data_IF_039792856162
#
_entry.id   IF_039792856162
#
_cell.length_a   1.000
_cell.length_b   1.000
_cell.length_c   1.000
_cell.angle_alpha   90.00
_cell.angle_beta   90.00
_cell.angle_gamma   90.00
#
_symmetry.space_group_name_H-M   'P 1'
#
loop_
_entity.id
_entity.type
_entity.pdbx_description
1 polymer ?
#
# COMPACT_ATOMS: atom_id res chain seq x y z
N UNK A 1 33.32 13.70 8.17
CA UNK A 1 32.92 14.75 7.35
C UNK A 1 31.55 14.74 7.92
N UNK A 2 30.99 15.84 8.13
CA UNK A 2 29.55 16.56 8.46
C UNK A 2 28.98 16.49 7.33
N UNK A 3 27.42 16.16 7.63
CA UNK A 3 26.42 16.32 6.27
C UNK A 3 26.14 18.10 6.49
N UNK A 4 26.10 18.27 4.80
CA UNK A 4 25.66 19.56 4.18
C UNK A 4 24.29 20.11 4.23
N UNK A 5 23.98 21.69 4.57
CA UNK A 5 22.68 21.63 4.70
C UNK A 5 21.85 21.02 3.31
N UNK A 6 20.71 20.94 3.18
CA UNK A 6 20.25 19.73 1.98
C UNK A 6 20.92 18.55 1.30
N UNK A 7 21.52 18.05 1.99
CA UNK A 7 21.51 16.61 1.89
C UNK A 7 20.62 15.74 1.92
N UNK A 8 20.31 14.59 1.46
CA UNK A 8 19.03 13.76 1.18
C UNK A 8 19.71 12.34 1.44
N UNK A 9 18.93 11.58 1.95
CA UNK A 9 18.88 10.32 1.49
C UNK A 9 17.39 9.56 1.18
N UNK A 10 17.26 8.34 0.96
CA UNK A 10 16.30 7.68 0.90
C UNK A 10 16.66 6.31 1.77
N UNK A 11 15.34 6.10 2.55
CA UNK A 11 15.24 5.27 3.29
C UNK A 11 14.43 3.95 3.01
N UNK A 12 14.75 2.54 3.08
CA UNK A 12 13.82 1.79 2.58
C UNK A 12 12.84 1.32 3.92
N UNK A 13 11.73 0.55 3.51
CA UNK A 13 10.64 -0.28 4.47
C UNK A 13 11.42 -1.03 5.73
N UNK A 14 13.00 -1.15 5.39
CA UNK A 14 13.52 -2.13 6.65
C UNK A 14 14.52 -1.13 7.34
N UNK A 15 14.34 -0.20 6.92
CA UNK A 15 15.64 0.98 7.34
C UNK A 15 16.51 1.14 6.97
N UNK A 16 16.86 0.63 5.45
CA UNK A 16 18.26 0.66 5.23
C UNK A 16 18.34 1.90 4.47
N UNK A 17 19.16 2.74 4.24
CA UNK A 17 19.32 3.62 3.49
C UNK A 17 19.82 2.82 1.91
N UNK A 18 19.03 3.59 1.49
CA UNK A 18 19.19 2.78 -0.24
C UNK A 18 19.92 3.83 -1.52
N UNK A 19 20.16 5.03 -0.97
CA UNK A 19 20.71 6.19 -1.41
C UNK A 19 20.73 7.31 -0.88
N UNK A 20 22.12 7.79 -0.79
CA UNK A 20 22.37 9.20 -0.57
C UNK A 20 22.93 9.23 1.08
N UNK A 21 22.83 10.50 1.86
CA UNK A 21 23.27 10.51 2.85
C UNK A 21 23.16 11.71 4.10
N UNK A 22 22.76 11.49 5.21
CA UNK A 22 22.37 12.38 6.20
C UNK A 22 23.12 12.48 7.35
N UNK A 23 24.14 11.91 7.86
CA UNK A 23 24.88 11.84 9.07
C UNK A 23 25.07 10.32 8.83
N UNK A 24 26.46 10.37 9.41
CA UNK A 24 26.74 8.85 10.12
C UNK A 24 26.48 8.61 11.86
N UNK A 25 26.82 7.55 12.16
CA UNK A 25 26.39 6.64 13.52
C UNK A 25 25.24 7.29 14.35
N UNK A 26 24.85 7.69 15.13
CA UNK A 26 23.80 7.69 15.71
C UNK A 26 22.75 9.03 14.91
N UNK A 27 23.37 10.15 14.19
CA UNK A 27 22.26 10.48 13.00
C UNK A 27 21.55 9.58 12.42
N UNK A 28 22.55 8.87 11.86
CA UNK A 28 21.73 7.89 10.99
C UNK A 28 20.86 6.99 11.59
N UNK A 29 21.17 6.49 12.49
CA UNK A 29 20.01 5.78 13.65
C UNK A 29 19.19 6.37 13.73
N UNK A 30 18.90 7.68 14.73
CA UNK A 30 17.86 8.47 14.79
C UNK A 30 16.69 8.51 13.80
N UNK A 31 17.57 8.87 12.60
CA UNK A 31 16.64 9.22 11.09
C UNK A 31 16.22 8.07 10.70
N UNK A 32 16.80 6.80 10.72
CA UNK A 32 16.62 5.49 10.46
C UNK A 32 15.06 4.67 11.27
N UNK A 33 14.88 5.40 13.06
CA UNK A 33 14.07 4.85 13.64
C UNK A 33 12.34 5.94 12.80
N UNK A 34 13.16 7.04 13.12
CA UNK A 34 12.00 8.15 12.75
C UNK A 34 11.78 7.63 11.02
N UNK A 35 12.18 7.23 10.03
CA UNK A 35 11.43 7.26 9.06
C UNK A 35 11.03 5.70 9.03
N UNK A 36 11.35 4.81 9.90
CA UNK A 36 10.51 4.14 10.26
C UNK A 36 8.83 3.97 10.91
N UNK A 37 9.43 5.16 11.51
CA UNK A 37 7.78 5.15 12.42
C UNK A 37 6.71 6.47 11.58
N UNK A 38 7.38 7.31 10.57
CA UNK A 38 6.98 7.87 9.71
C UNK A 38 6.54 6.86 8.46
N UNK A 39 6.74 5.56 8.13
CA UNK A 39 6.20 4.75 6.97
C UNK A 39 5.53 3.76 7.92
N UNK A 40 5.13 3.99 9.17
CA UNK A 40 4.41 3.08 9.82
C UNK A 40 2.83 3.90 9.97
N UNK A 41 3.18 5.24 10.34
CA UNK A 41 1.50 6.14 10.56
C UNK A 41 1.13 7.21 9.57
N UNK A 42 2.12 7.78 7.94
CA UNK A 42 2.21 8.42 7.63
C UNK A 42 2.67 9.47 7.85
N UNK A 43 2.99 10.20 9.24
CA UNK A 43 3.17 10.98 9.28
C UNK A 43 4.87 11.72 8.79
N UNK A 44 4.78 13.09 8.45
CA UNK A 44 6.31 13.75 8.11
C UNK A 44 6.74 14.32 10.04
N UNK A 45 8.27 14.12 9.74
CA UNK A 45 8.80 14.54 10.83
C UNK A 45 9.81 14.97 11.01
N UNK A 46 10.00 15.84 12.04
CA UNK A 46 11.55 17.05 12.03
C UNK A 46 12.41 16.40 13.28
N UNK A 47 13.55 15.31 12.81
CA UNK A 47 14.47 15.08 13.36
C UNK A 47 15.42 16.15 14.19
N UNK A 48 15.35 16.62 15.49
CA UNK A 48 16.08 17.63 15.51
C UNK A 48 17.73 16.37 16.63
N UNK A 49 18.98 16.79 16.17
CA UNK A 49 20.08 16.53 16.38
C UNK A 49 20.81 16.89 17.22
N UNK A 50 21.44 16.88 18.93
CA UNK A 50 22.61 17.90 19.23
C UNK A 50 23.98 16.65 19.03
N UNK A 51 25.01 17.43 18.36
CA UNK A 51 25.93 16.90 17.87
C UNK A 51 27.09 16.93 18.94
N UNK A 52 26.65 18.12 20.05
CA UNK A 52 27.29 18.05 21.12
C UNK A 52 27.15 17.61 22.53
N UNK A 53 26.81 16.85 22.36
CA UNK A 53 25.86 16.65 23.53
C UNK A 53 26.95 14.68 23.64
N UNK A 54 27.66 14.62 24.89
CA UNK A 54 28.38 13.39 24.61
C UNK A 54 27.65 12.17 25.65
N UNK A 55 27.07 12.89 26.15
CA UNK A 55 26.04 11.24 27.19
C UNK A 55 25.02 10.99 26.42
N UNK A 56 24.14 12.12 25.96
CA UNK A 56 22.68 11.52 25.20
C UNK A 56 22.90 12.27 23.27
N UNK A 57 23.94 12.24 22.97
CA UNK A 57 24.08 12.71 21.61
C UNK A 57 24.98 11.85 21.29
N UNK A 58 25.55 11.57 20.15
CA UNK A 58 25.97 10.50 18.87
C UNK A 58 27.22 10.10 19.56
N UNK A 59 27.97 10.89 20.65
CA UNK A 59 29.15 10.57 21.00
C UNK A 59 30.50 11.30 19.72
N UNK A 60 29.79 11.53 18.99
CA UNK A 60 30.80 12.87 18.12
C UNK A 60 31.54 13.92 18.02
N UNK A 61 32.50 14.31 18.14
CA UNK A 61 32.98 15.47 18.25
C UNK A 61 32.92 16.75 17.44
N UNK A 62 31.72 16.53 16.36
CA UNK A 62 31.78 17.23 15.68
C UNK A 62 30.81 18.44 15.57
N UNK A 63 30.51 19.01 16.70
CA UNK A 63 29.91 19.99 17.11
C UNK A 63 29.14 20.60 16.62
N UNK A 64 27.97 21.08 17.37
CA UNK A 64 26.54 21.93 16.64
C UNK A 64 25.02 20.97 16.75
N UNK A 65 24.61 21.62 16.02
CA UNK A 65 22.81 21.03 16.01
C UNK A 65 22.52 21.02 14.46
N UNK A 66 21.72 19.58 14.18
CA UNK A 66 20.97 19.58 12.95
C UNK A 66 19.62 19.47 13.20
N UNK A 67 18.87 19.36 11.86
CA UNK A 67 17.35 19.13 11.95
C UNK A 67 17.34 18.35 10.44
N UNK A 68 16.77 17.20 10.80
CA UNK A 68 16.37 15.96 9.75
C UNK A 68 15.02 16.07 9.18
N UNK A 69 14.29 16.74 8.31
CA UNK A 69 13.61 16.41 7.91
C UNK A 69 12.96 14.90 7.19
N UNK A 70 12.12 14.30 7.83
CA UNK A 70 11.72 12.89 7.27
C UNK A 70 10.19 12.97 6.89
N UNK A 71 10.05 12.69 5.39
CA UNK A 71 8.68 12.84 4.95
C UNK A 71 8.62 11.49 4.43
N UNK A 72 7.88 10.53 4.84
CA UNK A 72 7.34 9.43 4.11
C UNK A 72 6.42 9.39 2.72
N UNK A 73 7.11 8.52 1.47
CA UNK A 73 6.43 8.20 0.51
C UNK A 73 5.26 6.77 0.68
N UNK A 74 4.41 7.04 0.77
CA UNK A 74 3.36 5.95 0.94
C UNK A 74 3.32 5.70 -0.34
N UNK A 75 3.10 4.31 -1.04
CA UNK A 75 2.47 4.24 -2.40
C UNK A 75 0.89 4.55 -2.17
N UNK A 76 0.30 4.56 -3.49
CA UNK A 76 -0.86 4.95 -3.93
C UNK A 76 -1.65 3.51 -3.36
N UNK A 77 -2.87 3.60 -2.38
CA UNK A 77 -3.97 2.71 -2.40
C UNK A 77 -4.28 1.84 -3.26
N UNK A 78 -4.67 0.81 -3.72
CA UNK A 78 -4.86 -0.29 -4.94
C UNK A 78 -6.54 -0.48 -4.75
N UNK A 79 -6.88 -0.07 -5.81
CA UNK A 79 -7.92 -0.56 -6.00
C UNK A 79 -7.85 -1.69 -7.02
N UNK A 80 -8.60 -3.34 -6.41
CA UNK A 80 -8.32 -4.03 -7.55
C UNK A 80 -9.97 -4.58 -7.67
N UNK A 81 -10.49 -4.61 -9.06
CA UNK A 81 -11.71 -5.18 -9.12
C UNK A 81 -11.32 -6.15 -10.02
N UNK A 82 -12.76 -7.03 -9.30
CA UNK A 82 -12.02 -8.13 -9.94
C UNK A 82 -13.71 -8.48 -10.54
N UNK A 83 -13.72 -8.82 -12.00
CA UNK A 83 -14.92 -8.90 -12.94
C UNK A 83 -14.98 -7.69 -14.11
N UNK A 84 -16.15 -7.64 -14.59
CA UNK A 84 -16.21 -6.23 -15.65
C UNK A 84 -17.62 -6.07 -15.51
N UNK A 85 -17.92 -4.76 -16.82
CA UNK A 85 -19.28 -4.32 -17.41
C UNK A 85 -19.05 -3.18 -16.60
N UNK A 86 -20.51 -2.20 -16.94
CA UNK A 86 -20.38 -0.81 -16.81
C UNK A 86 -19.97 -0.11 -15.26
N UNK A 87 -20.21 -1.09 -14.19
CA UNK A 87 -20.27 -0.95 -12.33
C UNK A 87 -18.73 -0.70 -12.37
N UNK A 88 -17.94 -2.07 -12.94
CA UNK A 88 -16.38 -1.84 -12.95
C UNK A 88 -15.86 -0.42 -13.60
N UNK A 89 -16.04 -0.17 -14.74
CA UNK A 89 -15.81 1.22 -15.84
C UNK A 89 -15.98 2.26 -14.73
N UNK A 90 -16.94 2.28 -14.39
CA UNK A 90 -17.46 3.47 -13.85
C UNK A 90 -16.58 3.39 -12.13
N UNK A 91 -16.35 2.99 -11.64
CA UNK A 91 -15.69 2.46 -10.30
C UNK A 91 -14.10 2.50 -10.43
N UNK A 92 -13.45 2.29 -11.92
CA UNK A 92 -12.41 2.35 -12.09
C UNK A 92 -11.85 3.65 -12.62
N UNK A 93 -12.74 4.35 -13.08
CA UNK A 93 -12.83 6.05 -13.74
C UNK A 93 -12.63 6.82 -11.79
N UNK A 94 -13.98 6.93 -11.19
CA UNK A 94 -14.01 7.43 -10.06
C UNK A 94 -12.93 7.30 -9.31
N UNK A 95 -12.44 5.54 -8.52
CA UNK A 95 -11.49 5.56 -8.45
C UNK A 95 -10.02 5.94 -8.57
N UNK A 96 -9.58 6.36 -9.45
CA UNK A 96 -9.02 6.71 -10.49
C UNK A 96 -8.16 8.25 -10.40
N UNK A 97 -9.61 8.90 -10.37
CA UNK A 97 -9.95 10.19 -10.28
C UNK A 97 -9.53 11.10 -8.62
N UNK A 98 -9.86 9.80 -7.27
CA UNK A 98 -9.23 10.23 -6.02
C UNK A 98 -8.05 9.46 -5.90
N UNK A 99 -7.01 9.57 -6.90
CA UNK A 99 -5.75 9.02 -6.77
C UNK A 99 -5.58 7.55 -6.40
N UNK A 100 -6.54 6.11 -6.65
CA UNK A 100 -6.14 4.74 -6.52
C UNK A 100 -5.22 4.72 -7.75
N UNK A 101 -4.63 3.58 -7.44
CA UNK A 101 -3.97 3.03 -8.47
C UNK A 101 -4.73 1.63 -8.63
N UNK A 102 -4.64 1.53 -9.95
CA UNK A 102 -6.40 1.04 -10.77
C UNK A 102 -5.73 -0.92 -11.21
N UNK A 103 -6.29 -1.74 -10.33
CA UNK A 103 -5.70 -3.73 -11.16
C UNK A 103 -7.40 -3.74 -11.16
N UNK A 104 -7.60 -4.03 -12.58
CA UNK A 104 -8.60 -5.23 -12.87
C UNK A 104 -8.49 -6.64 -13.02
N UNK A 105 -8.87 -7.14 -12.44
CA UNK A 105 -9.11 -9.04 -12.59
C UNK A 105 -10.00 -9.41 -13.68
N UNK A 106 -9.46 -9.67 -14.75
CA UNK A 106 -10.70 -9.96 -15.78
C UNK A 106 -10.11 -10.68 -16.64
N UNK A 107 -10.74 -11.87 -17.16
CA UNK A 107 -10.33 -12.07 -18.70
C UNK A 107 -10.84 -11.66 -20.25
N UNK A 108 -11.37 -10.67 -20.05
CA UNK A 108 -12.06 -9.71 -20.86
C UNK A 108 -11.49 -8.17 -20.81
N UNK A 109 -10.92 -8.10 -19.67
CA UNK A 109 -10.12 -6.63 -19.70
C UNK A 109 -9.06 -6.01 -20.55
N UNK A 110 -9.26 -4.81 -21.07
CA UNK A 110 -8.43 -4.39 -22.28
C UNK A 110 -8.19 -3.33 -21.62
N UNK A 111 -6.86 -2.32 -22.08
CA UNK A 111 -6.46 -1.39 -21.78
C UNK A 111 -7.32 -0.03 -22.56
N UNK A 112 -8.44 -0.42 -23.40
CA UNK A 112 -9.28 0.47 -24.42
C UNK A 112 -10.64 0.53 -23.25
N UNK A 113 -11.12 -0.19 -22.64
CA UNK A 113 -11.60 -0.36 -21.50
C UNK A 113 -11.21 0.29 -20.43
N UNK A 114 -10.37 0.31 -19.73
CA UNK A 114 -9.43 0.30 -18.65
C UNK A 114 -8.24 1.30 -19.00
N UNK A 115 -8.31 2.51 -19.47
CA UNK A 115 -7.00 3.17 -20.29
C UNK A 115 -6.25 3.62 -18.40
N UNK A 116 -6.83 4.08 -17.79
CA UNK A 116 -6.44 4.58 -16.45
C UNK A 116 -5.52 3.07 -15.85
N UNK A 117 -6.11 1.77 -15.63
CA UNK A 117 -5.61 1.33 -14.54
C UNK A 117 -4.18 1.09 -15.31
N UNK A 118 -3.40 0.33 -13.88
CA UNK A 118 -1.61 0.17 -14.17
C UNK A 118 -1.88 -0.96 -14.35
N UNK A 119 -2.53 -2.07 -13.83
CA UNK A 119 -2.36 -3.32 -13.95
C UNK A 119 -3.73 -4.24 -14.75
N UNK A 120 -3.80 -4.75 -15.38
CA UNK A 120 -4.54 -5.87 -16.05
C UNK A 120 -4.07 -7.48 -15.87
N UNK A 121 -4.63 -8.30 -15.45
CA UNK A 121 -4.85 -9.61 -14.98
C UNK A 121 -5.84 -10.16 -15.91
N UNK A 122 -5.77 -10.91 -16.69
CA UNK A 122 -6.64 -11.41 -17.96
C UNK A 122 -6.68 -12.75 -17.96
N UNK A 123 -6.21 -13.20 -17.33
CA UNK A 123 -5.76 -14.56 -17.31
C UNK A 123 -5.27 -15.31 -15.85
N UNK A 124 -6.28 -15.43 -15.02
CA UNK A 124 -6.41 -15.72 -13.60
C UNK A 124 -7.77 -16.39 -13.51
N UNK A 125 -8.34 -17.60 -13.68
CA UNK A 125 -9.25 -18.30 -13.62
C UNK A 125 -9.76 -19.13 -12.06
N UNK A 126 -8.26 -18.65 -11.20
CA UNK A 126 -8.73 -19.48 -10.09
C UNK A 126 -8.06 -18.24 -8.53
N UNK A 127 -7.83 -17.15 -9.63
CA UNK A 127 -7.47 -15.82 -8.24
C UNK A 127 -6.60 -15.92 -7.84
N UNK A 128 -5.09 -16.83 -8.13
CA UNK A 128 -4.29 -16.94 -7.71
C UNK A 128 -3.01 -15.62 -8.00
N UNK A 129 -3.42 -15.17 -9.02
CA UNK A 129 -2.78 -13.76 -9.13
C UNK A 129 -3.14 -12.00 -8.16
N UNK A 130 -4.36 -12.68 -7.54
CA UNK A 130 -4.86 -11.67 -6.55
C UNK A 130 -3.11 -11.67 -5.54
N UNK A 131 -2.61 -10.28 -5.59
CA UNK A 131 -2.19 -10.29 -4.46
C UNK A 131 -2.81 -8.45 -3.83
N UNK A 132 -3.29 -9.24 -2.41
CA UNK A 132 -3.76 -8.45 -1.65
C UNK A 132 -3.08 -8.29 -0.40
N UNK A 133 -2.66 -6.83 -0.36
CA UNK A 133 -1.80 -5.77 0.75
C UNK A 133 -2.73 -5.43 1.53
N UNK A 134 -2.05 -4.36 2.26
CA UNK A 134 -2.22 -3.56 3.39
C UNK A 134 -2.83 -2.41 3.06
N UNK A 135 -2.98 -2.63 1.44
CA UNK A 135 -3.23 -0.84 1.03
C UNK A 135 -4.20 -1.22 -0.51
N UNK A 136 -4.47 -2.16 -0.39
CA UNK A 136 -5.12 -3.16 -1.47
C UNK A 136 -6.32 -3.72 -1.34
N UNK A 137 -7.58 -2.77 -1.57
CA UNK A 137 -9.01 -2.54 -1.76
C UNK A 137 -9.74 -3.22 -2.52
N UNK A 138 -10.55 -3.96 -2.45
CA UNK A 138 -10.43 -5.39 -3.40
C UNK A 138 -12.37 -4.83 -3.48
N UNK A 139 -12.90 -4.97 -4.73
CA UNK A 139 -14.44 -4.90 -5.34
C UNK A 139 -14.81 -5.72 -6.21
N UNK A 140 -15.45 -6.60 -5.94
CA UNK A 140 -16.12 -7.69 -6.69
C UNK A 140 -17.01 -7.70 -7.71
N UNK A 141 -17.01 -7.67 -9.12
CA UNK A 141 -18.34 -7.14 -10.04
C UNK A 141 -18.21 -8.10 -11.02
N UNK A 142 -18.56 -9.63 -10.73
CA UNK A 142 -18.34 -10.48 -11.52
C UNK A 142 -19.53 -11.02 -12.28
N UNK A 143 -20.36 -10.34 -12.12
CA UNK A 143 -22.12 -10.77 -13.00
C UNK A 143 -22.32 -12.07 -12.51
N UNK A 144 -21.99 -13.27 -10.88
CA UNK A 144 -22.15 -13.99 -11.06
C UNK A 144 -20.97 -15.21 -11.14
N UNK A 145 -20.05 -14.72 -11.66
CA UNK A 145 -19.11 -15.88 -12.01
C UNK A 145 -17.86 -15.83 -11.24
N UNK A 146 -17.72 -17.19 -10.24
CA UNK A 146 -16.26 -16.41 -9.37
C UNK A 146 -16.75 -16.06 -7.87
N UNK A 147 -17.51 -15.12 -7.47
CA UNK A 147 -17.84 -14.28 -6.62
C UNK A 147 -17.35 -14.71 -5.32
N UNK A 148 -17.78 -15.86 -5.10
CA UNK A 148 -17.27 -16.72 -4.11
C UNK A 148 -16.02 -16.96 -3.44
N UNK A 149 -15.12 -17.35 -5.05
CA UNK A 149 -14.15 -18.05 -4.68
C UNK A 149 -13.08 -16.61 -5.08
N UNK A 150 -13.43 -15.22 -5.48
CA UNK A 150 -12.51 -14.12 -5.37
C UNK A 150 -12.53 -13.75 -4.29
N UNK A 151 -14.08 -13.85 -3.43
CA UNK A 151 -13.95 -13.74 -2.20
C UNK A 151 -13.14 -14.21 -1.09
N UNK A 152 -13.21 -15.51 -1.25
CA UNK A 152 -12.72 -16.03 -0.35
C UNK A 152 -11.09 -16.23 -0.56
N UNK A 153 -10.81 -15.91 -1.78
CA UNK A 153 -9.14 -15.05 -2.27
C UNK A 153 -8.85 -13.95 -1.23
N UNK A 154 -9.57 -12.92 -1.54
CA UNK A 154 -9.57 -11.89 -0.93
C UNK A 154 -9.10 -11.92 0.71
N UNK A 155 -10.24 -12.93 1.46
CA UNK A 155 -10.06 -12.75 2.69
C UNK A 155 -8.91 -13.50 3.01
N UNK A 156 -7.81 -14.33 2.21
CA UNK A 156 -6.35 -14.38 2.37
C UNK A 156 -5.43 -13.18 2.57
N UNK A 157 -5.54 -12.53 2.57
CA UNK A 157 -4.68 -11.49 2.53
C UNK A 157 -5.11 -10.47 3.28
N UNK A 158 -4.34 -9.54 3.40
CA UNK A 158 -4.85 -8.35 4.78
C UNK A 158 -5.14 -7.28 4.62
N UNK A 159 -5.79 -7.18 3.03
CA UNK A 159 -7.20 -5.72 2.23
C UNK A 159 -7.28 -5.07 3.49
N UNK A 160 -7.82 -3.90 3.50
CA UNK A 160 -8.39 -3.15 4.54
C UNK A 160 -9.48 -3.57 4.19
N UNK A 161 -10.51 -3.54 3.03
CA UNK A 161 -11.72 -3.72 2.47
C UNK A 161 -11.89 -4.60 1.50
N UNK A 162 -13.03 -5.28 1.34
CA UNK A 162 -13.77 -6.38 -0.03
C UNK A 162 -15.01 -5.97 0.09
N UNK A 163 -15.62 -5.96 -1.05
CA UNK A 163 -16.58 -5.29 -1.36
C UNK A 163 -16.96 -6.04 -2.26
N UNK A 164 -18.69 -6.72 -2.34
CA UNK A 164 -19.60 -7.62 -3.11
C UNK A 164 -20.42 -6.51 -3.59
N UNK A 165 -20.69 -6.50 -5.29
CA UNK A 165 -21.84 -5.79 -5.90
C UNK A 165 -22.82 -6.77 -6.20
N UNK A 166 -23.69 -6.98 -5.73
CA UNK A 166 -24.60 -8.16 -5.87
C UNK A 166 -26.04 -7.68 -5.06
N UNK A 167 -27.16 -8.82 -5.84
CA UNK A 167 -28.61 -8.43 -5.56
C UNK A 167 -28.24 -9.05 -3.96
N UNK A 168 -28.99 -8.87 -3.20
CA UNK A 168 -29.63 -9.42 -1.40
C UNK A 168 -29.63 -10.93 -1.97
N UNK A 169 -30.33 -11.57 -2.67
CA UNK A 169 -30.43 -12.74 -2.66
C UNK A 169 -28.87 -14.00 -2.80
N UNK A 170 -28.15 -12.89 -3.86
CA UNK A 170 -27.04 -13.41 -4.23
C UNK A 170 -25.85 -13.27 -3.24
N UNK A 171 -25.45 -12.24 -2.51
CA UNK A 171 -25.31 -11.89 -1.14
C UNK A 171 -25.16 -12.88 -0.54
N UNK A 172 -26.35 -13.33 -0.19
CA UNK A 172 -26.77 -14.03 1.09
C UNK A 172 -26.16 -15.74 0.42
N UNK A 173 -26.29 -16.15 -1.26
CA UNK A 173 -25.64 -17.63 -1.02
C UNK A 173 -24.07 -17.28 -0.81
N UNK A 174 -23.57 -16.21 -1.31
CA UNK A 174 -22.06 -16.39 -1.19
C UNK A 174 -21.55 -16.34 0.45
N UNK A 175 -22.32 -16.00 1.08
CA UNK A 175 -22.13 -15.57 2.62
C UNK A 175 -22.04 -16.82 3.01
N UNK A 176 -23.07 -17.75 2.90
CA UNK A 176 -23.76 -19.35 3.68
C UNK A 176 -22.31 -20.02 2.54
N UNK A 177 -22.03 -19.71 1.37
CA UNK A 177 -20.89 -20.50 0.87
C UNK A 177 -19.82 -20.15 2.39
N UNK A 178 -19.46 -18.72 2.59
CA UNK A 178 -18.31 -18.74 2.74
C UNK A 178 -17.82 -19.36 4.09
N UNK A 179 -19.55 -19.22 4.82
CA UNK A 179 -19.72 -20.07 6.52
C UNK A 179 -19.09 -21.23 6.23
N UNK A 180 -19.82 -22.05 5.43
CA UNK A 180 -20.00 -23.31 5.10
C UNK A 180 -17.92 -23.76 5.00
N UNK A 181 -17.27 -23.08 4.19
CA UNK A 181 -15.83 -23.36 4.05
C UNK A 181 -15.18 -22.75 4.69
N UNK A 182 -15.89 -22.46 6.23
CA UNK A 182 -14.84 -21.82 7.28
C UNK A 182 -14.61 -20.63 7.87
N UNK A 183 -14.89 -19.40 6.90
CA UNK A 183 -14.64 -18.22 7.23
C UNK A 183 -15.39 -17.59 8.12
N UNK A 184 -14.43 -16.82 8.92
CA UNK A 184 -15.27 -16.80 10.51
C UNK A 184 -16.50 -15.41 9.71
N UNK A 185 -17.55 -15.47 10.70
CA UNK A 185 -18.80 -14.49 10.25
C UNK A 185 -17.64 -12.82 10.62
#
# INVERSE_FOLDING_TARGET
VSAKPGAKSIVDSKGQTVFGWVGGGCAEEAVREASLESMRDGQTRIVPLDLDDEILGVGMPCGGTMEVYVEPYMPLPELMIVGHGRIAEVLAELAHTVHFSITVNDSGATRETYPMAERLITSDLDFSKMEIGPQTYVVVVTQHKGDQHSIKKALEGNGPYIGLVASTKRAKLVFKYLLDEGVPP
#
